data_IF_416504577831
#
_entry.id   IF_416504577831
#
_cell.length_a   1.000
_cell.length_b   1.000
_cell.length_c   1.000
_cell.angle_alpha   90.00
_cell.angle_beta   90.00
_cell.angle_gamma   90.00
#
_symmetry.space_group_name_H-M   'P 1'
#
loop_
_entity.id
_entity.type
_entity.pdbx_description
1 polymer ?
#
# COMPACT_ATOMS: atom_id res chain seq x y z
N UNK A 1 -28.09 51.58 -48.06
CA UNK A 1 -26.89 51.56 -47.83
C UNK A 1 -25.93 51.08 -46.44
N UNK A 2 -25.36 50.04 -46.17
CA UNK A 2 -23.95 50.03 -46.32
C UNK A 2 -23.18 51.09 -45.81
N UNK A 3 -22.45 50.74 -44.70
CA UNK A 3 -21.53 49.59 -44.28
C UNK A 3 -21.12 50.34 -42.79
N UNK A 4 -21.04 49.45 -41.99
CA UNK A 4 -19.91 49.31 -40.09
C UNK A 4 -19.17 50.53 -39.80
N UNK A 5 -18.59 50.80 -38.79
CA UNK A 5 -18.03 49.93 -38.09
C UNK A 5 -17.57 50.65 -36.80
N UNK A 6 -17.77 49.71 -35.53
CA UNK A 6 -17.16 49.40 -34.55
C UNK A 6 -16.68 51.03 -33.56
N UNK A 7 -16.71 50.42 -31.79
CA UNK A 7 -15.68 50.25 -31.02
C UNK A 7 -16.25 49.46 -29.92
N UNK A 8 -16.08 48.90 -29.54
CA UNK A 8 -15.81 47.75 -28.47
C UNK A 8 -15.52 48.39 -27.04
N UNK A 9 -16.62 48.30 -25.99
CA UNK A 9 -16.04 47.99 -24.92
C UNK A 9 -16.33 47.12 -23.64
N UNK A 10 -15.70 45.80 -24.12
CA UNK A 10 -15.78 44.66 -23.33
C UNK A 10 -15.10 45.03 -21.66
N UNK A 11 -16.14 45.49 -21.14
CA UNK A 11 -16.09 45.43 -19.15
C UNK A 11 -16.20 43.74 -18.89
N UNK A 12 -15.21 42.66 -19.53
CA UNK A 12 -15.72 41.62 -18.66
C UNK A 12 -15.41 41.43 -17.02
N UNK A 13 -16.39 41.42 -16.23
CA UNK A 13 -16.41 41.29 -14.94
C UNK A 13 -16.55 39.99 -15.11
N UNK A 14 -15.00 39.35 -15.20
CA UNK A 14 -14.65 38.25 -14.01
C UNK A 14 -15.29 38.34 -12.46
N UNK A 15 -16.53 37.54 -12.00
CA UNK A 15 -16.92 37.63 -10.81
C UNK A 15 -16.55 35.58 -10.78
N UNK A 16 -15.54 35.58 -10.31
CA UNK A 16 -14.79 34.55 -9.59
C UNK A 16 -16.00 33.63 -9.01
N UNK A 17 -16.76 32.91 -9.60
CA UNK A 17 -17.54 32.18 -8.13
C UNK A 17 -16.42 31.26 -8.04
N UNK A 18 -16.07 31.12 -6.65
CA UNK A 18 -15.30 30.23 -6.03
C UNK A 18 -16.00 28.78 -6.20
N UNK A 19 -15.60 28.35 -7.04
CA UNK A 19 -16.47 26.44 -6.74
C UNK A 19 -15.81 26.31 -5.38
N UNK A 20 -16.58 26.42 -4.96
CA UNK A 20 -16.63 25.80 -3.23
C UNK A 20 -15.71 24.76 -3.98
N UNK A 21 -14.73 24.15 -3.47
CA UNK A 21 -14.19 22.50 -3.48
C UNK A 21 -15.25 21.67 -3.28
N UNK A 22 -15.79 20.98 -3.84
CA UNK A 22 -17.09 19.90 -3.87
C UNK A 22 -16.35 18.72 -2.79
N UNK A 23 -16.36 19.27 -1.50
CA UNK A 23 -16.11 18.16 -0.42
C UNK A 23 -17.11 16.81 -1.00
N UNK A 24 -16.51 15.96 -1.76
CA UNK A 24 -16.85 14.83 -1.70
C UNK A 24 -17.40 13.85 -0.51
N UNK A 25 -18.35 14.14 0.26
CA UNK A 25 -18.56 13.36 1.71
C UNK A 25 -17.73 12.09 1.26
N UNK A 26 -16.55 12.17 2.36
CA UNK A 26 -16.73 10.86 2.49
C UNK A 26 -17.83 9.94 2.90
N UNK A 27 -18.15 8.86 1.64
CA UNK A 27 -19.71 8.13 2.11
C UNK A 27 -19.17 7.52 3.38
N UNK A 28 -19.78 7.82 4.30
CA UNK A 28 -20.03 6.77 5.25
C UNK A 28 -20.74 5.48 4.92
N UNK A 29 -19.47 4.88 4.56
CA UNK A 29 -19.81 3.49 4.00
C UNK A 29 -19.88 2.76 5.20
N UNK A 30 -21.14 2.23 5.33
CA UNK A 30 -21.73 1.77 6.85
C UNK A 30 -21.52 0.00 6.13
N UNK A 31 -20.04 -0.05 5.68
CA UNK A 31 -20.04 -1.57 5.65
C UNK A 31 -19.69 -2.50 6.60
N UNK A 32 -20.48 -3.55 6.92
CA UNK A 32 -21.06 -4.20 8.17
C UNK A 32 -20.24 -5.91 7.57
N UNK A 33 -19.25 -5.99 6.03
CA UNK A 33 -18.46 -7.40 5.98
C UNK A 33 -17.17 -7.22 5.96
N UNK A 34 -16.66 -7.38 7.25
CA UNK A 34 -15.09 -7.59 6.83
C UNK A 34 -14.95 -9.08 6.39
N UNK A 35 -13.81 -8.93 5.22
CA UNK A 35 -13.70 -10.46 4.91
C UNK A 35 -12.81 -11.76 6.83
N UNK A 36 -13.81 -12.46 6.85
CA UNK A 36 -13.09 -13.21 7.68
C UNK A 36 -11.91 -13.83 7.44
N UNK A 37 -11.56 -13.83 6.50
CA UNK A 37 -10.56 -14.36 5.86
C UNK A 37 -10.03 -13.89 4.06
N UNK A 38 -9.11 -14.57 3.70
CA UNK A 38 -8.26 -14.39 2.05
C UNK A 38 -7.74 -16.00 2.26
N UNK A 39 -7.85 -16.08 0.79
CA UNK A 39 -6.83 -17.24 0.35
C UNK A 39 -5.15 -16.98 -0.11
N UNK A 40 -4.47 -17.53 0.33
CA UNK A 40 -3.12 -17.95 -0.34
C UNK A 40 -2.91 -18.84 -0.53
N UNK A 41 -2.34 -18.62 -2.00
CA UNK A 41 -1.48 -20.13 -2.63
C UNK A 41 -0.43 -20.87 -1.92
N UNK A 42 -0.77 -22.31 -1.86
CA UNK A 42 0.34 -23.16 -1.16
C UNK A 42 0.76 -23.99 -1.92
N UNK A 43 2.25 -24.22 -1.41
CA UNK A 43 2.85 -25.45 -2.27
C UNK A 43 1.71 -27.17 -2.08
N UNK A 44 0.90 -27.02 -1.41
CA UNK A 44 -0.11 -28.04 -0.91
C UNK A 44 -1.67 -27.84 -1.83
N UNK A 45 -1.66 -26.65 -2.06
CA UNK A 45 -3.30 -26.46 -2.87
C UNK A 45 -3.31 -25.01 -2.47
N UNK A 46 -4.52 -24.54 -1.61
CA UNK A 46 -4.45 -23.45 -1.24
C UNK A 46 -5.32 -23.62 0.44
N UNK A 47 -5.02 -22.23 0.91
CA UNK A 47 -4.93 -22.57 2.57
C UNK A 47 -5.69 -20.67 2.91
N UNK A 48 -6.26 -20.56 3.63
CA UNK A 48 -6.98 -19.13 4.17
C UNK A 48 -6.45 -18.88 5.40
N UNK A 49 -5.93 -17.30 5.44
CA UNK A 49 -5.35 -16.59 6.26
C UNK A 49 -6.58 -16.15 7.16
N UNK A 50 -7.22 -15.93 8.22
CA UNK A 50 -8.20 -15.81 9.27
C UNK A 50 -8.17 -14.51 9.60
N UNK A 51 -9.16 -13.38 9.70
CA UNK A 51 -9.23 -12.16 10.28
C UNK A 51 -10.18 -11.54 11.33
N UNK A 52 -9.92 -11.42 12.57
CA UNK A 52 -10.32 -11.26 13.83
C UNK A 52 -10.36 -9.66 14.04
N UNK A 53 -11.64 -9.49 14.32
CA UNK A 53 -11.99 -7.88 14.52
C UNK A 53 -12.92 -7.83 15.90
N UNK A 54 -12.53 -6.31 16.30
CA UNK A 54 -13.16 -6.02 17.52
C UNK A 54 -13.54 -4.46 17.21
N UNK A 55 -14.94 -3.85 17.39
CA UNK A 55 -14.99 -2.65 17.40
C UNK A 55 -14.68 -1.99 16.00
N UNK A 56 -15.40 -2.98 14.92
CA UNK A 56 -14.57 -2.22 13.15
C UNK A 56 -13.38 -2.25 13.00
N UNK A 57 -12.51 -2.80 13.69
CA UNK A 57 -11.39 -2.34 13.82
C UNK A 57 -10.34 -3.87 13.19
N UNK A 58 -9.88 -4.80 12.76
CA UNK A 58 -8.43 -5.75 13.01
C UNK A 58 -7.76 -5.74 14.41
N UNK A 59 -7.88 -6.78 14.77
CA UNK A 59 -7.40 -6.93 15.84
C UNK A 59 -6.12 -8.17 15.75
N UNK A 60 -6.88 -8.92 15.03
CA UNK A 60 -5.79 -10.16 14.95
C UNK A 60 -5.84 -10.90 13.59
N UNK A 61 -4.78 -11.25 12.72
CA UNK A 61 -4.69 -12.16 11.85
C UNK A 61 -4.15 -13.71 12.09
N UNK A 62 -4.91 -14.71 11.46
CA UNK A 62 -4.09 -16.02 11.94
C UNK A 62 -3.50 -16.69 10.64
N UNK A 63 -2.82 -17.13 10.17
CA UNK A 63 -2.33 -17.63 8.89
C UNK A 63 -0.98 -16.59 8.14
N UNK A 64 0.06 -16.99 8.67
CA UNK A 64 1.10 -16.15 7.68
C UNK A 64 2.04 -17.14 6.81
N UNK A 65 3.51 -16.94 6.29
CA UNK A 65 4.26 -17.36 5.74
C UNK A 65 5.62 -17.37 6.40
N UNK A 66 6.18 -18.62 6.60
CA UNK A 66 7.24 -18.20 7.46
C UNK A 66 8.39 -18.92 5.99
N UNK A 67 9.61 -18.73 5.78
CA UNK A 67 10.91 -18.81 5.05
C UNK A 67 12.05 -19.57 5.93
N UNK A 68 11.71 -20.97 5.33
CA UNK A 68 12.65 -21.78 5.89
C UNK A 68 14.25 -21.81 5.51
N UNK A 69 14.94 -22.17 5.88
CA UNK A 69 16.54 -21.98 6.00
C UNK A 69 17.42 -22.04 4.82
N UNK A 70 17.99 -21.67 4.26
CA UNK A 70 18.43 -22.33 2.50
C UNK A 70 18.92 -23.82 2.65
N UNK A 71 19.55 -24.54 3.75
CA UNK A 71 19.49 -25.83 3.85
C UNK A 71 18.25 -26.75 3.05
N UNK A 72 17.27 -25.96 3.26
CA UNK A 72 16.15 -26.82 3.08
C UNK A 72 15.46 -26.52 1.44
N UNK A 73 16.75 -25.57 0.88
CA UNK A 73 15.87 -25.11 -0.42
C UNK A 73 15.01 -23.89 -0.83
N UNK A 74 15.30 -23.10 0.71
CA UNK A 74 14.29 -22.00 0.23
C UNK A 74 12.57 -22.17 0.21
N UNK A 75 12.49 -22.97 0.97
CA UNK A 75 10.91 -23.19 0.93
C UNK A 75 10.04 -21.98 1.49
N UNK A 76 8.97 -21.60 1.29
CA UNK A 76 8.10 -20.57 2.01
C UNK A 76 6.91 -21.85 2.13
N UNK A 77 6.89 -22.13 3.52
CA UNK A 77 5.72 -22.83 4.54
C UNK A 77 4.90 -21.68 4.90
N UNK A 78 3.46 -21.98 4.09
CA UNK A 78 2.07 -20.68 5.34
C UNK A 78 2.03 -22.38 6.29
N UNK A 79 1.67 -21.27 7.52
CA UNK A 79 0.77 -22.37 8.87
C UNK A 79 -0.09 -20.94 9.50
N UNK A 80 -0.94 -22.01 9.69
CA UNK A 80 -2.28 -21.19 10.40
C UNK A 80 -2.07 -21.23 11.64
N UNK A 81 -1.24 -22.05 12.19
CA UNK A 81 -0.38 -21.85 13.67
C UNK A 81 0.71 -20.33 13.95
N UNK A 82 0.67 -19.34 13.05
CA UNK A 82 1.38 -18.10 13.05
C UNK A 82 -0.02 -17.04 13.10
N UNK A 83 0.23 -16.01 14.02
CA UNK A 83 -0.31 -15.36 14.20
C UNK A 83 0.23 -13.91 14.72
N UNK A 84 -0.47 -12.63 14.16
CA UNK A 84 -0.46 -11.14 14.19
C UNK A 84 -1.86 -10.72 15.05
N UNK A 85 -1.04 -10.22 16.09
CA UNK A 85 -1.89 -9.15 16.62
C UNK A 85 -1.76 -7.73 16.41
N UNK A 86 -3.45 -7.38 16.57
CA UNK A 86 -3.15 -5.74 16.11
C UNK A 86 -3.52 -4.93 17.36
N UNK A 87 -2.78 -4.24 18.44
CA UNK A 87 -3.09 -3.26 19.67
C UNK A 87 -3.12 -1.49 19.11
N UNK A 88 -4.60 -1.41 18.92
CA UNK A 88 -4.42 0.24 19.42
C UNK A 88 -4.93 0.37 20.24
N UNK A 89 -3.34 2.12 20.40
CA UNK A 89 -3.59 2.89 21.48
C UNK A 89 -3.59 4.34 21.21
N UNK A 90 -4.47 4.75 21.64
CA UNK A 90 -4.80 6.34 21.37
C UNK A 90 -4.60 6.83 19.41
N UNK A 91 -3.22 7.53 18.60
CA UNK A 91 -2.61 7.29 17.23
C UNK A 91 -2.27 6.14 17.11
N UNK A 92 -1.74 5.54 17.55
CA UNK A 92 -1.00 4.44 16.83
C UNK A 92 -1.69 2.73 16.95
N UNK A 93 -1.35 1.96 16.33
CA UNK A 93 -1.57 0.58 15.86
C UNK A 93 -0.43 -0.17 16.22
N UNK A 94 0.62 -1.19 17.35
CA UNK A 94 1.62 -1.90 17.79
C UNK A 94 0.58 -3.52 16.64
N UNK A 95 1.73 -3.85 15.97
CA UNK A 95 1.83 -5.45 14.91
C UNK A 95 2.90 -6.12 16.30
N UNK A 96 2.05 -7.22 16.66
CA UNK A 96 2.70 -8.33 16.94
C UNK A 96 2.66 -9.77 16.39
N UNK A 97 4.06 -10.60 16.57
CA UNK A 97 3.56 -11.29 15.47
C UNK A 97 3.92 -12.33 16.66
N UNK A 98 3.04 -13.76 16.40
CA UNK A 98 3.28 -14.83 17.67
C UNK A 98 3.51 -16.36 16.80
N UNK A 99 4.33 -17.47 17.49
CA UNK A 99 4.17 -18.50 16.75
C UNK A 99 3.60 -19.83 17.92
N UNK A 100 2.32 -20.11 17.26
CA UNK A 100 2.53 -21.85 18.39
C UNK A 100 2.97 -23.02 17.88
N UNK A 101 3.79 -22.84 16.71
CA UNK A 101 5.18 -23.79 16.44
C UNK A 101 5.90 -24.17 17.26
N UNK A 102 6.07 -25.39 17.71
CA UNK A 102 7.60 -25.55 18.95
C UNK A 102 9.03 -25.63 17.93
N UNK A 103 8.88 -25.58 16.89
CA UNK A 103 10.43 -25.15 16.21
C UNK A 103 10.49 -23.83 15.78
N UNK A 104 9.70 -23.38 15.56
CA UNK A 104 9.16 -21.70 14.62
C UNK A 104 8.80 -20.79 16.08
N UNK A 105 9.56 -19.91 16.23
CA UNK A 105 9.53 -18.41 16.91
C UNK A 105 9.90 -16.67 15.94
N UNK A 106 8.95 -16.26 16.19
CA UNK A 106 9.25 -14.82 15.57
C UNK A 106 10.17 -13.99 16.60
N UNK A 107 11.01 -13.06 16.02
CA UNK A 107 11.99 -12.38 16.23
C UNK A 107 11.11 -11.59 17.23
N UNK A 108 11.53 -10.64 17.85
CA UNK A 108 10.77 -9.67 18.77
C UNK A 108 10.96 -8.34 17.72
N UNK A 109 10.51 -8.58 16.29
CA UNK A 109 10.70 -7.08 15.62
C UNK A 109 8.97 -6.29 15.95
N UNK A 110 9.41 -4.67 16.19
CA UNK A 110 8.38 -4.03 16.25
C UNK A 110 8.13 -3.08 15.00
N UNK A 111 6.89 -3.41 14.75
CA UNK A 111 6.12 -2.85 13.69
C UNK A 111 4.70 -1.44 14.51
N UNK A 112 5.10 -0.67 14.31
CA UNK A 112 4.36 0.74 15.01
C UNK A 112 3.62 1.47 13.89
N UNK A 113 2.40 1.73 13.59
CA UNK A 113 1.66 2.57 12.83
C UNK A 113 1.04 3.77 13.35
N UNK A 114 1.24 5.00 13.01
CA UNK A 114 0.75 6.25 13.41
C UNK A 114 -0.34 6.50 12.47
N UNK A 115 -1.22 7.25 13.09
CA UNK A 115 -2.71 7.44 12.17
C UNK A 115 -3.00 8.71 12.98
N UNK A 116 -2.92 9.71 11.71
CA UNK A 116 -3.37 11.24 11.71
C UNK A 116 -5.29 10.71 11.30
N UNK A 117 -6.16 10.89 12.30
CA UNK A 117 -7.48 10.79 11.41
C UNK A 117 -7.68 9.11 11.71
N UNK A 118 -8.61 9.05 10.81
CA UNK A 118 -8.17 7.23 9.89
C UNK A 118 -7.52 6.94 8.80
N UNK A 119 -6.29 8.09 8.30
CA UNK A 119 -5.30 7.81 7.29
C UNK A 119 -3.56 7.61 8.38
N UNK A 120 -3.19 6.04 7.85
CA UNK A 120 -1.75 6.37 8.38
C UNK A 120 -1.26 7.13 8.13
N UNK A 121 -0.55 8.05 8.81
CA UNK A 121 0.65 8.97 8.53
C UNK A 121 1.98 8.22 8.62
N UNK A 122 2.58 8.02 9.04
CA UNK A 122 4.12 6.83 9.49
C UNK A 122 3.69 5.19 9.95
N UNK A 123 4.87 4.69 9.33
CA UNK A 123 5.19 3.35 10.08
C UNK A 123 6.50 3.26 10.01
N UNK A 124 6.50 2.30 11.43
CA UNK A 124 8.01 2.52 12.21
C UNK A 124 8.32 1.19 12.28
N UNK A 125 9.21 -0.02 11.61
CA UNK A 125 9.58 -1.37 11.85
C UNK A 125 11.33 -1.44 12.79
N UNK A 126 11.44 -2.07 13.74
CA UNK A 126 12.41 -2.26 13.95
C UNK A 126 12.63 -3.75 14.26
N UNK A 127 14.25 -4.34 14.14
CA UNK A 127 14.29 -5.61 13.70
C UNK A 127 15.61 -6.21 15.23
N UNK A 128 14.97 -6.99 15.82
CA UNK A 128 15.55 -7.64 16.58
C UNK A 128 17.07 -8.20 16.11
N UNK A 129 17.45 -8.88 15.64
CA UNK A 129 18.50 -9.60 14.74
C UNK A 129 19.39 -8.22 13.97
N UNK A 130 18.95 -7.27 13.84
CA UNK A 130 19.88 -6.12 13.39
C UNK A 130 19.92 -5.04 14.16
N UNK A 131 20.38 -4.67 15.07
CA UNK A 131 20.27 -4.28 16.24
C UNK A 131 20.70 -2.55 15.40
N UNK A 132 19.79 -1.19 16.29
CA UNK A 132 20.05 -0.06 15.14
C UNK A 132 19.46 0.33 13.83
N UNK A 133 18.77 -1.09 12.91
CA UNK A 133 18.65 -0.87 12.08
C UNK A 133 16.95 -0.43 11.96
N UNK A 134 16.44 0.32 11.79
CA UNK A 134 14.99 1.04 11.16
C UNK A 134 14.40 1.55 10.13
N UNK A 135 13.63 0.80 9.56
CA UNK A 135 12.66 1.22 8.57
C UNK A 135 11.40 2.48 8.89
N UNK A 136 11.28 3.36 8.58
CA UNK A 136 10.65 4.33 8.35
C UNK A 136 9.94 4.74 7.29
N UNK A 137 8.42 4.46 7.25
CA UNK A 137 7.48 4.47 6.24
C UNK A 137 7.05 6.23 6.29
N UNK A 138 6.85 7.05 5.46
CA UNK A 138 6.26 7.85 5.66
C UNK A 138 4.99 8.58 4.32
N UNK A 139 3.53 8.44 4.66
CA UNK A 139 2.59 8.35 4.04
C UNK A 139 2.52 9.68 3.90
N UNK A 140 2.00 10.60 2.42
CA UNK A 140 1.92 11.37 1.79
C UNK A 140 0.43 11.30 1.03
N UNK A 141 -0.77 12.21 1.37
CA UNK A 141 -1.68 12.61 0.77
C UNK A 141 -2.24 13.60 0.16
N UNK A 142 -2.64 13.72 -0.54
CA UNK A 142 -3.16 14.75 -1.28
C UNK A 142 -4.97 14.76 -1.67
N UNK A 143 -5.97 15.51 -1.37
CA UNK A 143 -7.27 15.40 -1.73
C UNK A 143 -7.82 14.15 -0.98
N UNK A 144 -7.64 14.00 0.16
CA UNK A 144 -7.75 12.59 0.86
C UNK A 144 -7.35 11.12 0.18
N UNK A 145 -6.51 11.01 -0.97
CA UNK A 145 -5.92 9.89 -1.05
C UNK A 145 -4.49 9.71 -1.18
N UNK A 146 -4.01 8.77 -0.82
CA UNK A 146 -2.29 8.48 -0.88
C UNK A 146 -1.57 8.50 -2.55
N UNK A 147 -0.85 9.80 -2.03
CA UNK A 147 -0.01 10.23 -3.02
C UNK A 147 1.11 9.32 -3.34
N UNK A 148 2.19 9.25 -2.34
CA UNK A 148 3.49 8.45 -2.41
C UNK A 148 3.37 7.68 -0.63
N UNK A 149 4.05 6.97 -0.70
CA UNK A 149 4.86 6.70 0.31
C UNK A 149 6.70 6.77 -0.05
N UNK A 150 7.44 7.04 1.30
CA UNK A 150 8.33 7.54 1.11
C UNK A 150 9.22 6.25 2.09
N UNK A 151 10.37 5.56 1.45
CA UNK A 151 11.02 4.40 2.71
C UNK A 151 12.24 4.94 3.41
N UNK A 152 12.00 5.70 4.85
CA UNK A 152 13.63 6.32 4.96
C UNK A 152 13.84 4.59 6.04
N UNK A 153 15.82 5.00 5.73
CA UNK A 153 16.41 4.33 6.94
C UNK A 153 17.37 4.69 7.47
N UNK A 154 17.12 4.36 8.84
CA UNK A 154 18.40 4.88 9.73
C UNK A 154 19.10 3.44 10.29
N UNK A 155 20.63 3.30 10.23
CA UNK A 155 21.54 2.25 10.49
C UNK A 155 22.53 2.79 11.01
N UNK A 156 23.84 1.96 10.91
CA UNK A 156 25.11 2.37 11.78
C UNK A 156 25.64 3.79 10.84
N UNK A 157 25.39 3.98 9.89
CA UNK A 157 25.97 4.91 8.81
C UNK A 157 25.72 6.08 8.62
N UNK A 158 23.72 5.37 8.39
CA UNK A 158 23.04 6.78 7.87
C UNK A 158 21.87 7.01 8.83
N UNK A 159 21.14 8.14 8.87
CA UNK A 159 19.77 8.20 9.94
C UNK A 159 18.98 9.38 8.59
N UNK A 160 17.76 8.33 8.87
CA UNK A 160 16.70 8.78 7.77
C UNK A 160 17.13 9.19 6.54
N UNK A 161 17.49 8.38 6.06
CA UNK A 161 18.24 8.16 4.81
C UNK A 161 17.20 7.82 3.60
N UNK A 162 16.73 8.58 2.87
CA UNK A 162 15.63 7.96 1.88
C UNK A 162 16.37 7.67 0.63
N UNK A 163 15.51 5.69 0.97
CA UNK A 163 15.73 4.81 0.24
C UNK A 163 15.18 4.49 -1.54
N UNK A 164 14.12 5.04 -1.31
CA UNK A 164 12.84 4.96 -2.12
C UNK A 164 11.60 5.32 -1.96
N UNK A 165 10.82 5.89 -2.74
CA UNK A 165 9.85 6.70 -3.42
C UNK A 165 8.21 5.41 -3.66
N UNK A 166 7.48 5.59 -3.29
CA UNK A 166 5.84 4.37 -4.09
C UNK A 166 4.80 5.47 -4.57
N UNK A 167 4.80 6.44 -5.87
CA UNK A 167 3.86 6.99 -5.94
C UNK A 167 2.60 6.29 -6.45
N UNK A 168 1.44 6.63 -6.02
CA UNK A 168 -0.06 5.59 -6.34
C UNK A 168 -0.49 7.26 -7.04
N UNK A 169 -1.72 6.36 -8.17
CA UNK A 169 -2.32 6.65 -9.09
C UNK A 169 -3.63 5.73 -8.88
N UNK A 170 -4.92 6.88 -9.29
CA UNK A 170 -6.17 6.16 -8.94
C UNK A 170 -6.91 6.39 -10.64
N UNK A 171 -7.99 5.63 -10.95
CA UNK A 171 -8.74 5.94 -12.23
C UNK A 171 -9.70 6.51 -11.51
N UNK A 172 -10.53 7.24 -12.47
CA UNK A 172 -11.60 7.89 -12.51
C UNK A 172 -12.97 7.19 -11.04
N UNK A 173 -12.60 5.91 -11.30
CA UNK A 173 -13.73 5.22 -10.80
C UNK A 173 -13.37 4.90 -9.10
N UNK A 174 -12.28 5.73 -8.58
CA UNK A 174 -11.38 5.72 -7.64
C UNK A 174 -10.93 4.00 -7.37
N UNK A 175 -10.54 3.91 -8.31
CA UNK A 175 -9.65 2.30 -7.64
C UNK A 175 -8.34 2.84 -8.16
N UNK A 176 -7.34 2.45 -7.45
CA UNK A 176 -6.07 1.95 -7.54
C UNK A 176 -5.53 1.65 -8.71
N UNK A 177 -5.05 2.41 -10.01
CA UNK A 177 -4.81 2.20 -11.42
C UNK A 177 -3.09 1.38 -11.21
N UNK A 178 -2.47 2.41 -10.80
CA UNK A 178 -0.83 2.14 -10.50
C UNK A 178 0.03 2.59 -9.50
N UNK A 179 1.24 1.34 -9.56
CA UNK A 179 2.22 2.39 -8.33
C UNK A 179 2.93 2.25 -9.02
N UNK A 180 4.15 3.67 -8.93
CA UNK A 180 5.36 3.66 -9.54
C UNK A 180 6.72 3.88 -7.94
N UNK A 181 7.23 2.72 -8.47
CA UNK A 181 8.61 2.31 -7.67
C UNK A 181 9.72 3.02 -7.98
N UNK A 182 10.32 3.83 -7.18
CA UNK A 182 11.97 4.78 -7.51
C UNK A 182 12.87 4.42 -6.68
N UNK A 183 14.06 3.89 -6.68
CA UNK A 183 15.14 4.05 -5.38
C UNK A 183 15.62 5.01 -5.70
N UNK A 184 16.04 6.11 -4.70
CA UNK A 184 16.66 7.32 -4.35
C UNK A 184 18.26 7.21 -5.27
N UNK A 185 18.31 8.67 -5.94
CA UNK A 185 19.69 8.24 -5.98
C UNK A 185 20.58 9.05 -4.86
N UNK A 186 22.04 9.36 -5.27
CA UNK A 186 22.49 9.62 -4.07
C UNK A 186 23.39 10.34 -5.27
N UNK A 187 24.36 11.61 -4.35
CA UNK A 187 25.41 12.36 -5.16
C UNK A 187 26.86 11.99 -4.09
N UNK A 188 27.23 10.81 -4.95
CA UNK A 188 28.86 10.40 -4.42
C UNK A 188 29.78 11.30 -4.41
N UNK A 189 29.67 12.66 -5.20
CA UNK A 189 30.67 13.73 -4.92
C UNK A 189 30.52 15.12 -3.91
N UNK A 190 29.31 14.88 -3.91
CA UNK A 190 28.83 15.69 -2.88
C UNK A 190 27.75 15.23 -1.70
N UNK A 191 28.10 14.26 -0.33
CA UNK A 191 28.06 14.49 0.70
C UNK A 191 26.24 15.04 1.49
N UNK A 192 26.74 16.53 1.23
CA UNK A 192 25.94 17.39 1.67
C UNK A 192 24.67 17.56 1.48
N UNK A 193 24.40 16.97 0.12
CA UNK A 193 22.95 16.47 -0.81
C UNK A 193 22.51 15.72 -0.16
N UNK A 194 21.30 15.18 0.37
CA UNK A 194 20.40 14.55 0.60
C UNK A 194 20.18 13.39 -0.38
N UNK A 195 19.96 12.14 -0.02
CA UNK A 195 18.99 11.71 -1.36
C UNK A 195 17.91 11.85 -1.93
N UNK A 196 17.68 11.91 -2.85
CA UNK A 196 16.32 12.23 -3.32
C UNK A 196 15.78 11.45 -4.56
N UNK A 197 14.71 11.57 -5.03
CA UNK A 197 14.04 10.57 -5.71
C UNK A 197 14.50 11.47 -7.46
N UNK A 198 14.96 11.62 -8.30
CA UNK A 198 15.78 11.95 -9.72
C UNK A 198 14.25 11.29 -10.70
N UNK A 199 13.40 11.85 -11.18
CA UNK A 199 12.13 11.72 -11.98
C UNK A 199 13.06 12.23 -13.48
N UNK A 200 13.93 12.31 -13.87
CA UNK A 200 14.47 12.34 -15.16
C UNK A 200 15.38 10.98 -15.27
N UNK A 201 15.68 10.20 -14.55
CA UNK A 201 15.27 8.56 -14.39
C UNK A 201 14.59 8.25 -15.30
N UNK A 202 14.39 7.47 -16.26
CA UNK A 202 13.43 6.69 -16.19
C UNK A 202 13.41 5.14 -15.82
N UNK A 203 14.22 4.73 -14.98
CA UNK A 203 14.77 3.42 -14.00
C UNK A 203 13.99 3.36 -13.69
N UNK A 204 12.29 2.02 -13.55
CA UNK A 204 11.32 2.44 -12.45
C UNK A 204 10.95 1.13 -12.41
N UNK A 205 10.06 0.63 -11.55
CA UNK A 205 9.22 -0.79 -11.71
C UNK A 205 7.57 -0.14 -11.39
N UNK A 206 6.74 -0.71 -12.15
CA UNK A 206 5.54 -0.55 -12.21
C UNK A 206 4.59 -1.57 -12.07
N UNK A 207 4.10 -1.18 -11.04
CA UNK A 207 2.52 -2.37 -11.11
C UNK A 207 1.68 -1.50 -11.45
N UNK A 208 0.90 -2.59 -12.07
CA UNK A 208 -0.45 -2.10 -12.74
C UNK A 208 -2.04 -2.97 -12.07
N UNK A 209 -2.80 -2.58 -11.90
CA UNK A 209 -4.05 -3.24 -11.18
C UNK A 209 -5.15 -2.96 -12.04
N UNK A 210 -5.69 -4.16 -11.71
CA UNK A 210 -6.52 -4.30 -13.18
C UNK A 210 -7.84 -5.35 -12.92
N UNK A 211 -8.83 -5.37 -14.20
CA UNK A 211 -9.57 -6.53 -13.05
C UNK A 211 -10.51 -6.34 -12.47
N UNK A 212 -11.29 -5.03 -12.00
CA UNK A 212 -12.05 -4.85 -11.07
C UNK A 212 -13.64 -5.17 -11.00
N UNK A 213 -13.64 -6.20 -9.88
CA UNK A 213 -15.19 -6.38 -9.56
C UNK A 213 -16.12 -5.06 -9.45
N UNK A 214 -16.92 -5.35 -9.42
CA UNK A 214 -18.38 -4.19 -8.86
C UNK A 214 -18.73 -4.09 -7.64
N UNK A 215 -18.03 -5.16 -6.70
CA UNK A 215 -18.62 -5.44 -5.24
C UNK A 215 -17.73 -4.51 -4.91
N UNK A 216 -18.40 -3.99 -3.68
CA UNK A 216 -17.78 -3.17 -2.44
C UNK A 216 -16.47 -3.59 -2.22
N UNK A 217 -15.40 -2.82 -1.74
CA UNK A 217 -14.18 -3.81 -1.35
C UNK A 217 -13.67 -3.58 -0.21
N UNK A 218 -13.63 -4.84 1.05
CA UNK A 218 -13.38 -5.84 1.98
C UNK A 218 -12.56 -4.88 2.86
N UNK A 219 -11.03 -5.05 2.39
CA UNK A 219 -10.03 -5.00 2.76
C UNK A 219 -9.80 -3.43 3.06
N UNK A 220 -10.68 -2.40 2.78
CA UNK A 220 -10.13 -1.07 3.53
C UNK A 220 -10.01 -0.98 4.79
N UNK A 221 -10.22 -1.69 5.56
CA UNK A 221 -9.55 -1.26 7.24
C UNK A 221 -8.76 -2.04 7.39
N UNK A 222 -8.11 -2.73 6.60
CA UNK A 222 -6.59 -3.71 6.48
C UNK A 222 -5.44 -3.21 6.03
N UNK A 223 -5.33 -1.85 6.23
CA UNK A 223 -4.34 -0.97 5.92
C UNK A 223 -2.71 -1.64 6.41
N UNK A 224 -3.26 -1.64 7.87
CA UNK A 224 -2.03 -1.83 8.63
C UNK A 224 -1.25 -3.30 8.67
N UNK A 225 -1.45 -4.27 7.26
CA UNK A 225 -0.95 -5.12 7.12
C UNK A 225 -0.41 -4.76 6.12
N UNK A 226 0.94 -4.99 5.55
CA UNK A 226 1.85 -4.13 4.71
C UNK A 226 1.45 -4.95 2.93
N UNK A 227 1.16 -6.49 3.08
CA UNK A 227 1.21 -7.35 1.26
C UNK A 227 -0.82 -6.98 1.64
N UNK A 228 -1.67 -6.77 2.35
CA UNK A 228 -3.14 -6.41 1.90
C UNK A 228 -3.05 -4.66 1.97
N UNK A 229 -2.13 -3.88 2.15
CA UNK A 229 -2.14 -2.37 1.72
C UNK A 229 -2.91 -1.85 0.55
N UNK A 230 -2.16 -2.23 -0.64
CA UNK A 230 -3.00 -1.77 -1.84
C UNK A 230 -3.99 -2.32 -2.20
N UNK A 231 -4.06 -3.78 -1.44
CA UNK A 231 -6.15 -3.38 -1.63
C UNK A 231 -6.77 -3.08 -0.76
N UNK A 232 -6.37 -2.66 -0.04
CA UNK A 232 -7.02 -1.36 0.96
C UNK A 232 -7.52 -0.24 0.11
N UNK A 233 -6.64 0.24 -0.38
CA UNK A 233 -6.87 1.42 -1.47
C UNK A 233 -7.66 1.65 -2.41
N UNK A 234 -8.43 0.52 -2.91
CA UNK A 234 -9.30 1.05 -4.38
C UNK A 234 -10.86 0.98 -3.43
N UNK A 235 -11.97 1.55 -4.41
CA UNK A 235 -13.33 1.46 -3.93
C UNK A 235 -13.54 -0.22 -4.07
N UNK A 236 -12.93 -0.89 -5.58
CA UNK A 236 -13.81 -2.43 -5.78
C UNK A 236 -12.17 -3.10 -5.59
N UNK A 237 -12.79 -4.55 -5.21
CA UNK A 237 -11.46 -5.29 -5.69
C UNK A 237 -10.91 -5.95 -6.89
N UNK A 238 -9.60 -4.93 -7.06
CA UNK A 238 -8.57 -5.63 -8.11
C UNK A 238 -8.30 -7.21 -8.20
N UNK A 239 -8.71 -7.91 -9.30
CA UNK A 239 -8.25 -8.90 -9.87
C UNK A 239 -7.42 -9.32 -10.39
N UNK A 240 -6.34 -8.45 -10.63
CA UNK A 240 -5.42 -9.34 -11.30
C UNK A 240 -3.90 -7.69 -10.90
N UNK A 241 -3.11 -8.55 -10.71
CA UNK A 241 -1.71 -7.54 -10.98
C UNK A 241 -0.43 -7.83 -12.10
N UNK A 242 -0.12 -6.90 -12.11
CA UNK A 242 0.90 -6.98 -13.26
C UNK A 242 1.94 -6.05 -12.91
N UNK A 243 3.14 -6.40 -12.91
CA UNK A 243 4.75 -5.58 -12.49
C UNK A 243 5.86 -5.70 -13.23
N UNK A 244 6.17 -4.59 -13.85
CA UNK A 244 7.33 -4.48 -14.76
C UNK A 244 8.30 -3.42 -14.24
N UNK A 245 9.46 -3.96 -14.91
CA UNK A 245 10.80 -3.23 -14.39
C UNK A 245 11.36 -2.76 -16.06
N UNK A 246 11.80 -1.24 -15.92
CA UNK A 246 12.17 -0.25 -17.03
C UNK A 246 13.69 -0.05 -16.69
N UNK A 247 14.39 -0.11 -17.98
CA UNK A 247 15.89 0.28 -17.69
C UNK A 247 16.04 2.28 -17.42
N UNK A 248 17.23 2.25 -17.73
CA UNK A 248 17.56 3.28 -17.66
C UNK A 248 17.13 4.60 -18.85
N UNK A 249 17.37 4.10 -19.84
CA UNK A 249 17.01 4.19 -20.98
C UNK A 249 14.75 4.62 -20.99
N UNK A 250 14.21 3.80 -20.27
CA UNK A 250 12.86 3.19 -20.03
C UNK A 250 12.17 2.64 -20.79
N UNK A 251 13.25 1.46 -21.29
CA UNK A 251 12.49 0.71 -21.56
C UNK A 251 12.39 -0.49 -20.89
N UNK A 252 11.08 -1.21 -21.60
CA UNK A 252 10.73 -2.18 -20.49
C UNK A 252 12.35 -3.56 -20.69
N UNK A 253 12.35 -3.98 -19.33
CA UNK A 253 13.07 -5.45 -19.21
C UNK A 253 12.08 -6.50 -19.21
N UNK A 254 12.98 -7.83 -19.47
CA UNK A 254 12.34 -9.12 -19.56
C UNK A 254 11.67 -9.48 -17.95
N UNK A 255 11.79 -8.95 -17.11
CA UNK A 255 11.16 -9.34 -15.50
C UNK A 255 9.80 -8.67 -15.73
N UNK A 256 8.90 -9.63 -15.64
CA UNK A 256 7.38 -9.42 -15.81
C UNK A 256 6.81 -10.18 -14.64
N UNK A 257 6.43 -10.08 -13.92
CA UNK A 257 5.59 -10.65 -12.91
C UNK A 257 3.72 -10.26 -12.92
N UNK A 258 3.04 -11.24 -12.80
CA UNK A 258 1.76 -11.04 -12.86
C UNK A 258 1.11 -12.20 -11.84
N UNK A 259 0.02 -11.81 -11.19
CA UNK A 259 -0.99 -12.35 -10.13
C UNK A 259 -1.86 -12.20 -10.59
N UNK A 260 -3.51 -13.70 -10.49
CA UNK A 260 -4.48 -13.10 -10.62
C UNK A 260 -5.22 -14.15 -9.71
N UNK A 261 -6.56 -13.19 -9.36
CA UNK A 261 -7.41 -14.22 -8.31
C UNK A 261 -8.94 -13.76 -8.88
N UNK A 262 -10.25 -14.88 -8.17
CA UNK A 262 -10.86 -14.60 -8.21
C UNK A 262 -12.08 -14.42 -6.98
N UNK A 263 -13.11 -13.77 -6.59
CA UNK A 263 -13.25 -13.30 -5.41
C UNK A 263 -14.97 -14.41 -5.66
N UNK A 264 -15.32 -14.94 -4.32
CA UNK A 264 -16.66 -15.22 -4.34
C UNK A 264 -17.06 -14.42 -2.50
N UNK A 265 -18.37 -13.66 -3.23
CA UNK A 265 -18.63 -13.21 -1.77
C UNK A 265 -20.02 -13.97 -1.39
N UNK A 266 -19.92 -14.38 -0.36
CA UNK A 266 -20.85 -15.00 0.60
C UNK A 266 -21.63 -14.66 1.76
N UNK A 267 -22.56 -14.21 1.98
CA UNK A 267 -22.69 -13.58 3.38
C UNK A 267 -22.26 -12.44 4.12
N UNK A 268 -21.45 -11.50 3.59
CA UNK A 268 -20.63 -10.77 3.99
C UNK A 268 -19.18 -11.03 4.29
N UNK A 269 -18.54 -12.09 3.92
CA UNK A 269 -17.26 -12.87 3.24
C UNK A 269 -17.11 -12.96 2.32
N UNK A 270 -15.25 -12.62 2.04
CA UNK A 270 -14.73 -12.80 0.62
C UNK A 270 -13.94 -13.81 0.85
N UNK A 271 -14.27 -15.24 0.02
CA UNK A 271 -13.45 -16.16 -0.35
C UNK A 271 -12.27 -15.53 -1.51
N UNK A 272 -11.20 -16.25 -1.60
CA UNK A 272 -10.98 -15.84 -2.69
C UNK A 272 -10.23 -17.36 -3.35
N UNK A 273 -11.06 -17.55 -4.44
CA UNK A 273 -11.08 -18.51 -5.41
C UNK A 273 -10.09 -19.41 -6.11
N UNK A 274 -9.06 -18.52 -6.41
CA UNK A 274 -7.74 -18.53 -7.17
C UNK A 274 -6.88 -17.32 -6.89
#
# INVERSE_FOLDING_TARGET
>A
MKKYLYLLLFILFWSCNNEDDVIIPVENNTFTAYPKGYFVSTYEGYDTIKLEYQNNKITKRIGDWIQTSSASGYRTIFSKLLETNVDYSGKTANLTKFSKLDWYQYLNDTHVYTFNGLQISEATLTYRAIPNYTEKYVYVYENNQIKYIDLFVTDHYFTNDLRNRRNFYFNTNGNLDSLVYRDADYDFYNEDIPPYIDYKKKERKVTTFSNYDQSQNPFQNLGVFTDLYYKSLSKNNFRKTQTREYDQEGKPTLNVSESSWDYEYMNGEVRVLK
#
